data_IF_137656554387
#
_entry.id   IF_137656554387
#
_cell.length_a   1.000
_cell.length_b   1.000
_cell.length_c   1.000
_cell.angle_alpha   90.00
_cell.angle_beta   90.00
_cell.angle_gamma   90.00
#
_symmetry.space_group_name_H-M   'P 1'
#
loop_
_entity.id
_entity.type
_entity.pdbx_description
1 polymer ?
#
# COMPACT_ATOMS: atom_id res chain seq x y z
N UNK A 1 -20.52 30.76 7.03
CA UNK A 1 -21.13 29.04 6.92
C UNK A 1 -20.01 28.18 7.15
N UNK A 2 -18.85 28.45 7.93
CA UNK A 2 -18.15 27.22 8.46
C UNK A 2 -18.61 25.78 9.57
N UNK A 3 -19.43 26.13 10.17
CA UNK A 3 -19.57 25.98 11.50
C UNK A 3 -20.73 24.59 11.21
N UNK A 4 -21.60 24.36 10.37
CA UNK A 4 -22.39 22.80 10.10
C UNK A 4 -21.58 21.66 9.23
N UNK A 5 -20.18 21.93 9.41
CA UNK A 5 -19.96 20.71 8.72
C UNK A 5 -19.15 19.45 9.46
N UNK A 6 -19.71 18.10 9.38
CA UNK A 6 -19.32 17.49 10.49
C UNK A 6 -17.96 17.35 10.66
N UNK A 7 -17.64 16.62 11.93
CA UNK A 7 -16.18 16.10 12.40
C UNK A 7 -16.15 15.13 11.15
N UNK A 8 -15.34 15.45 10.19
CA UNK A 8 -14.50 14.48 9.66
C UNK A 8 -12.87 14.15 9.74
N UNK A 9 -12.42 12.83 10.43
CA UNK A 9 -11.31 12.73 10.42
C UNK A 9 -10.11 13.59 9.45
N UNK A 10 -9.25 13.86 10.14
CA UNK A 10 -7.77 14.19 8.84
C UNK A 10 -7.28 12.69 8.32
N UNK A 11 -8.20 12.71 7.04
CA UNK A 11 -8.35 11.64 6.45
C UNK A 11 -6.37 11.74 5.95
N UNK A 12 -6.01 10.57 6.42
CA UNK A 12 -4.71 10.55 5.69
C UNK A 12 -4.84 10.05 4.20
N UNK A 13 -3.90 11.10 2.84
CA UNK A 13 -3.55 10.96 2.47
C UNK A 13 -3.00 9.81 1.39
N UNK A 14 -3.36 8.71 1.60
CA UNK A 14 -2.52 7.13 1.72
C UNK A 14 -2.70 7.21 0.00
N UNK A 15 -3.64 6.93 -0.91
CA UNK A 15 -3.92 6.89 -2.05
C UNK A 15 -2.63 8.14 -3.19
N UNK A 16 -2.81 9.05 -2.00
CA UNK A 16 -1.38 10.23 -3.22
C UNK A 16 -0.39 9.78 -2.62
N UNK A 17 0.16 9.47 -1.50
CA UNK A 17 1.06 8.75 -1.10
C UNK A 17 2.07 7.50 -1.80
N UNK A 18 0.74 6.69 -1.92
CA UNK A 18 0.92 5.42 -2.50
C UNK A 18 1.21 5.67 -4.23
N UNK A 19 0.73 6.57 -4.77
CA UNK A 19 1.03 6.89 -6.21
C UNK A 19 2.10 7.65 -6.20
N UNK A 20 2.66 8.16 -5.26
CA UNK A 20 3.74 9.34 -5.45
C UNK A 20 5.23 9.17 -4.30
N UNK A 21 4.70 9.51 -3.26
CA UNK A 21 5.88 9.52 -2.41
C UNK A 21 6.11 8.69 -1.80
N UNK A 22 5.76 7.29 -1.19
CA UNK A 22 5.79 6.29 -1.17
C UNK A 22 5.66 4.80 -2.12
N UNK A 23 5.76 5.05 -3.70
CA UNK A 23 5.54 4.21 -4.66
C UNK A 23 7.02 3.98 -4.85
N UNK A 24 7.64 4.27 -4.43
CA UNK A 24 9.31 3.42 -4.99
C UNK A 24 9.79 2.40 -3.96
N UNK A 25 8.86 3.25 -2.56
CA UNK A 25 9.44 2.20 -1.42
C UNK A 25 8.44 1.21 -1.27
N UNK A 26 7.22 1.17 -1.88
CA UNK A 26 6.53 0.37 -1.60
C UNK A 26 6.87 -0.86 -3.20
N UNK A 27 6.94 -0.27 -4.15
CA UNK A 27 6.50 -1.69 -5.42
C UNK A 27 8.48 -1.91 -6.03
N UNK A 28 9.13 -0.87 -5.96
CA UNK A 28 10.67 -1.05 -6.12
C UNK A 28 11.70 -1.58 -4.88
N UNK A 29 11.38 -2.07 -3.67
CA UNK A 29 12.02 -1.95 -2.46
C UNK A 29 10.95 -3.49 -1.93
N UNK A 30 9.83 -3.01 -1.47
CA UNK A 30 9.09 -3.59 -0.02
C UNK A 30 8.13 -4.80 -0.67
N UNK A 31 7.42 -4.58 -1.96
CA UNK A 31 6.84 -5.34 -2.45
C UNK A 31 7.43 -5.57 -4.03
N UNK A 32 8.98 -5.63 -4.43
CA UNK A 32 9.71 -6.24 -5.21
C UNK A 32 9.13 -7.76 -5.94
N UNK A 33 8.98 -7.88 -7.11
CA UNK A 33 8.69 -9.02 -7.49
C UNK A 33 9.51 -10.05 -6.94
N UNK A 34 10.81 -10.16 -7.16
CA UNK A 34 11.67 -11.05 -6.43
C UNK A 34 12.08 -11.52 -5.22
N UNK A 35 12.00 -10.18 -4.68
CA UNK A 35 11.40 -10.71 -2.78
C UNK A 35 10.45 -11.42 -2.62
N UNK A 36 9.28 -11.00 -2.87
CA UNK A 36 7.55 -11.20 -3.19
C UNK A 36 8.02 -13.15 -3.24
N UNK A 37 8.39 -13.63 -4.27
CA UNK A 37 8.64 -14.49 -5.18
C UNK A 37 9.42 -15.62 -4.09
N UNK A 38 10.43 -15.05 -3.84
CA UNK A 38 11.42 -15.62 -2.99
C UNK A 38 10.61 -15.84 -1.24
N UNK A 39 9.88 -14.97 -1.27
CA UNK A 39 9.96 -15.47 0.21
C UNK A 39 8.03 -16.37 0.35
N UNK A 40 7.43 -16.49 -0.63
CA UNK A 40 6.67 -17.44 -1.09
C UNK A 40 5.52 -17.73 -0.28
N UNK A 41 5.07 -16.17 0.20
CA UNK A 41 4.15 -16.07 1.26
C UNK A 41 2.51 -14.99 1.00
N UNK A 42 2.84 -14.03 0.06
CA UNK A 42 1.99 -13.26 -0.99
C UNK A 42 2.24 -13.40 -2.26
N UNK A 43 1.53 -13.79 -2.65
CA UNK A 43 0.79 -14.07 -4.40
C UNK A 43 1.42 -12.70 -5.34
N UNK A 44 2.51 -12.07 -6.09
CA UNK A 44 2.74 -11.26 -6.25
C UNK A 44 2.09 -10.62 -7.31
N UNK A 45 1.30 -11.45 -8.33
CA UNK A 45 0.37 -11.29 -9.11
C UNK A 45 -1.06 -10.49 -8.35
N UNK A 46 -1.43 -10.61 -7.70
CA UNK A 46 -2.34 -9.95 -7.21
C UNK A 46 -2.00 -8.40 -6.78
N UNK A 47 -0.13 -8.62 -6.10
CA UNK A 47 0.30 -7.29 -5.77
C UNK A 47 0.22 -6.18 -7.06
N UNK A 48 0.91 -7.38 -7.97
CA UNK A 48 0.88 -6.00 -9.39
C UNK A 48 -0.82 -5.99 -9.29
N UNK A 49 -1.82 -6.69 -9.64
CA UNK A 49 -3.33 -6.44 -9.96
C UNK A 49 -3.45 -5.19 -8.99
N UNK A 50 -2.83 -5.02 -7.74
CA UNK A 50 -3.39 -3.85 -6.73
C UNK A 50 -2.37 -2.76 -7.37
N UNK A 51 -1.57 -3.09 -7.69
CA UNK A 51 -0.55 -1.99 -8.09
C UNK A 51 -1.19 -1.35 -9.62
N UNK A 52 -1.97 -2.08 -10.36
CA UNK A 52 -2.26 -1.16 -11.50
C UNK A 52 -3.62 -0.59 -10.72
N UNK A 53 -4.59 -1.24 -10.37
CA UNK A 53 -5.64 -0.73 -9.63
C UNK A 53 -5.80 0.90 -8.83
N UNK A 54 -4.20 1.02 -8.28
CA UNK A 54 -4.08 2.36 -8.22
C UNK A 54 -4.33 3.16 -8.36
N UNK A 55 -4.33 3.32 -10.04
CA UNK A 55 -4.77 4.31 -10.94
C UNK A 55 -5.41 4.40 -11.65
N UNK A 56 -6.62 3.25 -10.95
CA UNK A 56 -8.27 3.24 -11.50
C UNK A 56 -9.55 4.20 -10.57
N UNK A 57 -10.56 3.78 -11.14
CA UNK A 57 -11.70 4.94 -10.59
C UNK A 57 -11.80 4.40 -9.26
N UNK A 58 -11.63 2.85 -9.10
CA UNK A 58 -12.30 2.00 -7.78
C UNK A 58 -11.00 2.36 -7.27
N UNK A 59 -10.45 2.81 -6.18
CA UNK A 59 -8.99 2.70 -5.20
C UNK A 59 -9.17 2.96 -3.56
N UNK A 60 -10.29 2.66 -3.44
CA UNK A 60 -10.86 2.86 -1.60
C UNK A 60 -10.06 1.18 -1.39
N UNK A 61 -10.61 0.13 -1.23
CA UNK A 61 -10.59 -1.32 -1.04
C UNK A 61 -8.93 -1.81 -1.26
N UNK A 62 -8.41 -0.86 -2.64
CA UNK A 62 -7.12 -1.44 -3.10
C UNK A 62 -5.82 -0.31 -2.15
N UNK A 63 -6.61 0.51 -1.86
CA UNK A 63 -5.45 1.82 -0.19
C UNK A 63 -5.33 0.93 1.07
N UNK A 64 -6.55 0.27 1.23
CA UNK A 64 -6.65 -0.80 2.49
C UNK A 64 -5.54 -1.59 2.43
N UNK A 65 -5.70 -2.63 1.12
CA UNK A 65 -5.09 -3.86 1.06
C UNK A 65 -3.57 -3.36 0.89
N UNK A 66 -3.29 -2.91 0.01
CA UNK A 66 -1.66 -2.17 0.14
C UNK A 66 -1.00 -1.60 1.28
N UNK A 67 -1.81 -1.00 2.05
CA UNK A 67 -1.42 -0.98 3.99
C UNK A 67 -1.22 -1.47 4.15
N UNK A 68 -2.01 -3.13 4.44
CA UNK A 68 -2.10 -4.32 4.95
C UNK A 68 -0.55 -4.96 4.80
N UNK A 69 -0.37 -4.67 2.93
CA UNK A 69 0.63 -5.01 2.50
C UNK A 69 2.01 -4.47 2.94
N UNK A 70 2.07 -3.49 2.96
CA UNK A 70 2.88 -2.16 3.64
C UNK A 70 3.46 -2.47 5.04
N UNK A 71 2.57 -2.65 5.89
CA UNK A 71 2.75 -3.03 7.44
C UNK A 71 3.70 -4.92 7.36
N UNK A 72 3.09 -5.19 6.81
CA UNK A 72 3.34 -6.83 6.86
C UNK A 72 5.02 -6.60 6.47
N UNK A 73 4.72 -6.25 5.30
CA UNK A 73 6.09 -6.46 4.59
C UNK A 73 7.13 -5.70 5.28
N UNK A 74 7.25 -4.40 6.11
CA UNK A 74 7.91 -3.82 6.89
C UNK A 74 8.63 -4.69 8.32
N UNK A 75 7.32 -4.86 8.65
CA UNK A 75 7.32 -5.82 10.10
C UNK A 75 8.39 -7.23 9.34
N UNK A 76 7.90 -7.78 8.78
CA UNK A 76 9.04 -9.04 8.23
C UNK A 76 10.01 -8.43 7.96
N UNK A 77 10.44 -7.42 7.22
CA UNK A 77 11.45 -7.53 6.78
C UNK A 77 13.00 -6.87 7.99
N UNK A 78 12.01 -6.00 8.87
CA UNK A 78 12.90 -5.77 10.31
C UNK A 78 12.80 -6.67 11.46
N UNK A 79 12.35 -7.71 11.64
CA UNK A 79 11.89 -8.61 12.51
C UNK A 79 12.13 -9.68 12.47
N UNK A 80 11.44 -10.98 11.24
CA UNK A 80 11.46 -12.21 10.96
C UNK A 80 12.93 -12.13 9.97
N UNK A 81 13.65 -11.43 8.73
CA UNK A 81 14.75 -11.33 8.28
C UNK A 81 15.96 -10.97 9.31
N UNK A 82 15.64 -10.46 10.34
CA UNK A 82 16.87 -9.95 11.09
C UNK A 82 17.39 -11.09 12.05
#
# INVERSE_FOLDING_TARGET
ELYNRPKQGFDVPMLNWFRNELYAYLFDDLLKEETIRDQGIINYEYVAHLRNELHSATTHDTVEKIWILLVFQYWYNKYFLA
#
